data_IF_447697519123
#
_entry.id   IF_447697519123
#
_cell.length_a   1.000
_cell.length_b   1.000
_cell.length_c   1.000
_cell.angle_alpha   90.00
_cell.angle_beta   90.00
_cell.angle_gamma   90.00
#
_symmetry.space_group_name_H-M   'P 1'
#
loop_
_entity.id
_entity.type
_entity.pdbx_description
1 polymer ?
#
# COMPACT_ATOMS: atom_id res chain seq x y z
N UNK A 1 23.04 40.97 -28.20
CA UNK A 1 23.73 41.13 -27.03
C UNK A 1 23.05 41.38 -25.48
N UNK A 2 21.93 40.49 -25.56
CA UNK A 2 21.18 40.45 -24.15
C UNK A 2 22.25 38.99 -23.25
N UNK A 3 23.08 39.56 -22.07
CA UNK A 3 23.30 38.80 -21.43
C UNK A 3 22.32 38.09 -20.34
N UNK A 4 22.41 36.85 -20.52
CA UNK A 4 21.83 35.83 -19.26
C UNK A 4 22.28 35.99 -18.16
N UNK A 5 21.82 36.70 -17.19
CA UNK A 5 22.16 36.80 -15.78
C UNK A 5 22.16 35.68 -15.24
N UNK A 6 22.70 34.99 -14.60
CA UNK A 6 22.43 33.68 -13.70
C UNK A 6 21.53 33.82 -12.28
N UNK A 7 20.62 33.68 -12.38
CA UNK A 7 19.63 33.77 -11.36
C UNK A 7 20.31 33.14 -10.51
N UNK A 8 21.46 33.32 -9.66
CA UNK A 8 21.71 32.92 -8.64
C UNK A 8 20.62 33.14 -7.15
N UNK A 9 20.11 31.82 -7.34
CA UNK A 9 18.78 31.79 -5.74
C UNK A 9 20.11 31.53 -4.56
N UNK A 10 19.75 32.52 -3.87
CA UNK A 10 20.02 32.42 -2.67
C UNK A 10 20.12 31.16 -2.08
N UNK A 11 21.14 30.49 -1.37
CA UNK A 11 20.78 29.12 -0.78
C UNK A 11 19.69 29.14 0.08
N UNK A 12 19.60 30.83 1.06
CA UNK A 12 18.25 30.72 1.71
C UNK A 12 17.02 30.24 2.12
N UNK A 13 16.90 30.84 0.33
CA UNK A 13 15.19 30.54 -0.61
C UNK A 13 15.07 29.15 -0.53
N UNK A 14 16.54 28.30 -1.20
CA UNK A 14 16.31 26.76 -1.50
C UNK A 14 16.00 26.23 -0.21
N UNK A 15 16.93 26.35 1.25
CA UNK A 15 16.29 25.33 2.23
C UNK A 15 15.31 25.72 2.44
N UNK A 16 14.47 27.12 2.81
CA UNK A 16 13.02 27.63 3.06
C UNK A 16 12.01 26.95 2.14
N UNK A 17 12.11 26.82 0.92
CA UNK A 17 11.40 26.01 -0.28
C UNK A 17 11.20 24.25 0.37
N UNK A 18 12.06 24.02 0.42
CA UNK A 18 11.99 22.40 0.67
C UNK A 18 11.22 22.23 1.99
N UNK A 19 11.45 22.74 2.67
CA UNK A 19 10.91 22.73 4.35
C UNK A 19 9.09 23.21 3.88
N UNK A 20 9.02 23.89 3.12
CA UNK A 20 7.56 24.57 3.18
C UNK A 20 6.87 22.88 2.30
N UNK A 21 7.79 22.74 1.17
CA UNK A 21 7.08 21.87 0.59
C UNK A 21 6.86 20.32 1.34
N UNK A 22 7.79 19.81 2.09
CA UNK A 22 7.94 18.46 2.77
C UNK A 22 6.78 18.62 3.97
N UNK A 23 6.37 20.24 4.00
CA UNK A 23 5.23 20.50 5.03
C UNK A 23 3.98 19.85 4.87
N UNK A 24 4.07 20.83 3.67
CA UNK A 24 2.83 20.10 2.71
C UNK A 24 2.73 19.30 2.01
N UNK A 25 3.18 18.27 1.60
CA UNK A 25 3.20 17.17 0.83
C UNK A 25 2.74 16.28 2.27
N UNK A 26 3.65 16.55 3.59
CA UNK A 26 3.29 15.70 4.60
C UNK A 26 1.97 15.64 5.04
N UNK A 27 1.30 17.06 5.28
CA UNK A 27 0.04 17.25 5.87
C UNK A 27 -1.19 16.98 4.28
N UNK A 28 -0.83 16.78 3.14
CA UNK A 28 -1.74 16.02 2.26
C UNK A 28 -1.47 14.74 2.10
N UNK A 29 -0.39 13.81 2.61
CA UNK A 29 -0.43 12.30 2.67
C UNK A 29 -1.51 11.96 3.74
N UNK A 30 -1.46 12.64 5.08
CA UNK A 30 -2.03 12.69 6.01
C UNK A 30 -3.61 13.10 5.64
N UNK A 31 -3.73 13.73 4.99
CA UNK A 31 -5.33 13.92 4.70
C UNK A 31 -5.77 12.79 3.20
N UNK A 32 -4.93 12.67 2.90
CA UNK A 32 -5.09 11.38 2.04
C UNK A 32 -5.88 10.03 2.66
N UNK A 33 -4.80 9.77 3.51
CA UNK A 33 -5.16 8.65 4.51
C UNK A 33 -6.16 8.68 5.38
N UNK A 34 -6.76 9.82 5.84
CA UNK A 34 -8.17 10.17 6.00
C UNK A 34 -9.13 10.10 5.49
N UNK A 35 -9.02 10.70 3.88
CA UNK A 35 -9.77 10.50 2.89
C UNK A 35 -9.98 8.87 2.73
N UNK A 36 -9.01 8.01 2.32
CA UNK A 36 -8.90 6.79 2.34
C UNK A 36 -9.95 5.83 3.39
N UNK A 37 -8.99 6.10 4.23
CA UNK A 37 -10.07 5.50 5.61
C UNK A 37 -11.88 5.65 5.62
N UNK A 38 -12.09 6.92 5.38
CA UNK A 38 -13.67 7.39 5.32
C UNK A 38 -14.15 7.12 4.03
N UNK A 39 -13.17 6.68 3.28
CA UNK A 39 -13.81 5.93 1.51
C UNK A 39 -14.26 4.69 1.89
N UNK A 40 -13.31 3.92 2.42
CA UNK A 40 -13.34 2.61 2.67
C UNK A 40 -14.33 2.06 3.87
N UNK A 41 -14.31 3.18 4.60
CA UNK A 41 -15.29 2.84 5.37
C UNK A 41 -16.99 3.29 5.24
N UNK A 42 -17.22 3.87 4.53
CA UNK A 42 -18.44 4.39 3.38
C UNK A 42 -18.34 3.25 2.70
N UNK A 43 -17.83 2.41 2.48
CA UNK A 43 -17.76 1.57 1.15
C UNK A 43 -17.82 -0.45 1.72
N UNK A 44 -17.24 -0.29 2.67
CA UNK A 44 -17.18 -1.60 3.25
C UNK A 44 -18.08 -1.67 4.44
N UNK A 45 -18.63 -0.69 5.09
CA UNK A 45 -19.59 -0.56 6.38
C UNK A 45 -19.16 -1.79 7.16
N UNK A 46 -17.62 -1.70 7.42
CA UNK A 46 -16.65 -2.29 8.61
C UNK A 46 -15.99 -1.61 9.25
N UNK A 47 -15.02 -1.56 10.13
CA UNK A 47 -14.32 -0.87 10.93
C UNK A 47 -13.23 -1.41 10.66
N UNK A 48 -12.82 -2.72 11.10
CA UNK A 48 -11.31 -3.30 11.38
C UNK A 48 -11.10 -3.59 9.70
N UNK A 49 -12.05 -4.30 8.85
CA UNK A 49 -11.22 -4.48 7.89
C UNK A 49 -10.27 -3.33 6.83
N UNK A 50 -11.35 -1.84 6.68
CA UNK A 50 -11.11 -1.01 6.42
C UNK A 50 -9.16 -0.33 6.84
N UNK A 51 -9.34 -0.53 8.06
CA UNK A 51 -7.79 -0.38 8.77
C UNK A 51 -6.81 -1.24 8.17
N UNK A 52 -7.11 -2.43 8.31
CA UNK A 52 -6.20 -3.74 7.46
C UNK A 52 -5.90 -3.59 5.90
N UNK A 53 -6.85 -2.88 5.31
CA UNK A 53 -6.40 -2.38 3.88
C UNK A 53 -5.84 -1.48 3.73
N UNK A 54 -5.61 -0.24 4.43
CA UNK A 54 -4.94 1.12 4.41
C UNK A 54 -3.64 0.34 5.52
N UNK A 55 -3.43 0.06 6.52
CA UNK A 55 -2.54 -0.80 6.71
C UNK A 55 -1.41 -1.50 5.24
N UNK A 56 -2.25 -2.59 5.05
CA UNK A 56 -1.52 -3.37 3.78
C UNK A 56 -0.77 -2.31 2.59
N UNK A 57 -1.86 -1.12 2.67
CA UNK A 57 -1.27 0.06 1.40
C UNK A 57 -0.21 0.42 1.79
N UNK A 58 -0.36 1.22 3.23
CA UNK A 58 0.91 1.64 3.78
C UNK A 58 2.19 0.46 3.46
N UNK A 59 1.61 -0.44 3.93
CA UNK A 59 2.95 -1.80 3.53
C UNK A 59 3.64 -1.63 2.46
N UNK A 60 3.04 -1.53 1.10
CA UNK A 60 2.96 -1.72 -0.12
C UNK A 60 4.00 -0.59 -0.15
N UNK A 61 3.37 0.69 -0.11
CA UNK A 61 4.32 2.05 -0.19
C UNK A 61 5.80 2.11 0.43
N UNK A 62 5.87 1.71 2.06
CA UNK A 62 7.01 1.61 2.50
C UNK A 62 8.07 0.68 2.27
N UNK A 63 7.52 -0.30 1.27
CA UNK A 63 8.57 -1.69 1.13
C UNK A 63 8.92 -1.32 -0.58
N UNK A 64 8.04 -0.44 -1.25
CA UNK A 64 8.41 0.59 -2.50
C UNK A 64 9.46 1.61 -2.48
N UNK A 65 9.52 2.43 -0.98
CA UNK A 65 10.16 3.41 -0.95
C UNK A 65 11.63 2.80 -0.52
N UNK A 66 11.43 1.77 0.29
CA UNK A 66 12.64 0.66 1.22
C UNK A 66 13.46 0.18 -0.61
N UNK A 67 12.82 0.02 -1.24
CA UNK A 67 13.68 -1.11 -2.75
C UNK A 67 13.97 0.55 -3.41
N UNK A 68 13.35 1.33 -3.65
CA UNK A 68 13.96 2.21 -4.46
C UNK A 68 15.29 3.01 -3.86
N UNK A 69 15.20 3.48 -2.44
CA UNK A 69 15.71 4.09 -1.95
C UNK A 69 17.42 2.99 -1.91
N UNK A 70 17.04 1.80 -1.81
CA UNK A 70 18.39 0.89 -2.07
C UNK A 70 18.77 1.08 -3.46
N UNK A 71 17.88 0.50 -4.80
CA UNK A 71 18.49 1.22 -6.14
C UNK A 71 18.98 2.12 -6.44
N UNK A 72 18.81 3.27 -5.87
CA UNK A 72 19.00 4.29 -6.21
C UNK A 72 20.18 5.13 -5.54
N UNK A 73 20.32 4.51 -4.13
CA UNK A 73 21.26 5.50 -3.25
C UNK A 73 22.47 3.96 -3.32
N UNK A 74 22.10 3.14 -2.28
CA UNK A 74 23.05 2.00 -2.75
C UNK A 74 23.58 1.47 -3.82
N UNK A 75 22.90 1.29 -5.06
CA UNK A 75 23.74 0.62 -6.04
C UNK A 75 24.22 1.57 -7.12
N UNK A 76 22.90 2.71 -7.58
CA UNK A 76 23.34 3.74 -8.47
C UNK A 76 24.00 4.80 -7.80
N UNK A 77 24.07 4.81 -6.19
CA UNK A 77 25.46 6.37 -6.31
C UNK A 77 24.58 7.37 -5.55
N UNK A 78 23.55 7.83 -6.11
CA UNK A 78 22.66 8.94 -5.96
C UNK A 78 22.73 9.47 -4.81
N UNK A 79 22.84 10.94 -4.53
CA UNK A 79 22.76 11.48 -3.46
C UNK A 79 21.48 11.29 -2.64
N UNK A 80 20.74 11.20 -2.98
CA UNK A 80 18.90 10.68 -2.75
C UNK A 80 18.36 10.74 -4.00
N UNK A 81 17.00 10.40 -3.41
CA UNK A 81 15.48 9.94 -4.45
C UNK A 81 15.45 11.63 -4.46
N UNK A 82 14.51 12.15 -5.54
CA UNK A 82 13.49 13.34 -5.85
C UNK A 82 12.54 13.74 -4.65
N UNK A 83 12.48 14.25 -3.66
CA UNK A 83 11.59 14.88 -3.18
C UNK A 83 9.85 14.50 -2.92
N UNK A 84 9.60 14.68 -4.71
CA UNK A 84 8.13 14.81 -5.37
C UNK A 84 7.72 12.80 -5.09
N UNK A 85 8.95 11.89 -5.28
CA UNK A 85 9.26 10.58 -5.70
C UNK A 85 8.39 9.81 -4.41
N UNK A 86 8.23 10.07 -3.07
CA UNK A 86 7.67 9.73 -2.06
C UNK A 86 6.14 10.26 -2.20
N UNK A 87 5.84 11.45 -2.66
CA UNK A 87 4.68 11.78 -2.59
C UNK A 87 3.81 11.35 -3.67
N UNK A 88 4.12 11.64 -4.64
CA UNK A 88 3.62 11.12 -6.08
C UNK A 88 3.47 9.10 -5.85
N UNK A 89 4.38 8.73 -5.70
CA UNK A 89 4.30 7.17 -5.65
C UNK A 89 3.01 6.92 -4.92
N UNK A 90 3.08 7.47 -3.44
CA UNK A 90 2.25 7.34 -2.47
C UNK A 90 0.47 7.70 -2.95
N UNK A 91 0.08 8.25 -3.82
CA UNK A 91 -0.93 8.69 -4.26
C UNK A 91 -1.43 7.60 -5.09
N UNK A 92 -0.34 6.92 -5.99
CA UNK A 92 -0.77 6.24 -6.99
C UNK A 92 -0.78 4.87 -6.48
N UNK A 93 -0.02 4.33 -5.54
CA UNK A 93 -0.24 3.11 -4.91
C UNK A 93 -1.38 3.23 -4.22
N UNK A 94 -1.48 4.49 -2.98
CA UNK A 94 -2.90 4.06 -2.45
C UNK A 94 -4.32 4.32 -3.28
N UNK A 95 -4.00 5.11 -3.98
CA UNK A 95 -5.33 5.18 -5.31
C UNK A 95 -5.48 3.79 -6.03
N UNK A 96 -4.76 3.05 -6.66
CA UNK A 96 -5.03 1.99 -7.30
C UNK A 96 -5.04 0.50 -5.99
N UNK A 97 -4.58 0.87 -5.25
CA UNK A 97 -4.79 -0.25 -4.00
C UNK A 97 -6.14 -0.33 -3.68
N UNK A 98 -6.58 0.71 -3.49
CA UNK A 98 -7.92 0.84 -3.01
C UNK A 98 -8.96 0.46 -3.90
N UNK A 99 -8.93 1.12 -5.31
CA UNK A 99 -9.91 0.37 -6.39
C UNK A 99 -9.67 -1.34 -6.48
N UNK A 100 -8.20 -1.95 -5.81
CA UNK A 100 -8.30 -3.03 -5.97
C UNK A 100 -8.86 -3.96 -4.82
N UNK A 101 -8.58 -3.41 -3.85
CA UNK A 101 -8.98 -3.59 -2.37
C UNK A 101 -10.52 -3.75 -2.31
N UNK A 102 -11.55 -2.62 -3.10
CA UNK A 102 -12.57 -2.45 -3.05
C UNK A 102 -13.27 -3.65 -3.84
N UNK A 103 -12.47 -3.87 -5.21
CA UNK A 103 -12.41 -5.07 -6.33
C UNK A 103 -12.86 -6.00 -5.73
N UNK A 104 -11.68 -6.62 -4.67
CA UNK A 104 -11.65 -8.12 -3.78
C UNK A 104 -12.84 -7.69 -3.09
N UNK A 105 -12.59 -6.37 -2.13
CA UNK A 105 -13.64 -6.83 -0.83
C UNK A 105 -15.48 -6.46 -1.42
N UNK A 106 -15.63 -6.28 -2.68
CA UNK A 106 -17.10 -6.33 -3.32
C UNK A 106 -17.11 -7.87 -3.82
N UNK A 107 -16.43 -8.66 -4.27
CA UNK A 107 -16.33 -10.30 -4.60
C UNK A 107 -16.47 -10.86 -2.96
N UNK A 108 -15.84 -10.49 -2.11
CA UNK A 108 -16.20 -10.97 -0.72
C UNK A 108 -17.20 -11.24 -0.25
N UNK A 109 -18.05 -9.73 -0.33
CA UNK A 109 -19.61 -9.77 -0.22
C UNK A 109 -20.15 -11.08 -1.01
N UNK A 110 -19.66 -11.40 -1.94
CA UNK A 110 -20.90 -12.55 -3.01
C UNK A 110 -20.76 -13.87 -1.81
N UNK A 111 -19.96 -14.16 -1.39
CA UNK A 111 -19.64 -15.23 -0.83
C UNK A 111 -19.94 -15.50 1.00
N UNK A 112 -20.87 -14.70 1.29
CA UNK A 112 -21.32 -14.32 2.79
C UNK A 112 -21.27 -15.68 3.32
N UNK A 113 -22.19 -16.85 2.44
CA UNK A 113 -22.87 -17.91 2.95
C UNK A 113 -21.56 -19.09 3.30
N UNK A 114 -20.18 -18.82 3.01
CA UNK A 114 -18.96 -18.77 3.39
C UNK A 114 -18.45 -18.90 4.68
N UNK A 115 -17.36 -19.33 5.19
CA UNK A 115 -16.73 -19.04 6.19
C UNK A 115 -15.79 -18.18 5.98
N UNK A 116 -15.31 -16.88 6.97
CA UNK A 116 -14.81 -15.48 6.54
C UNK A 116 -13.14 -15.88 5.63
N UNK A 117 -12.79 -17.58 6.08
CA UNK A 117 -11.59 -17.69 5.15
C UNK A 117 -11.80 -18.13 4.28
N UNK A 118 -13.08 -18.96 3.61
CA UNK A 118 -12.98 -20.00 2.30
C UNK A 118 -13.41 -18.39 1.32
N UNK A 119 -14.22 -17.61 1.87
CA UNK A 119 -15.22 -16.13 1.06
C UNK A 119 -13.55 -15.47 0.47
N UNK A 120 -12.34 -15.45 1.78
CA UNK A 120 -11.57 -14.30 1.29
C UNK A 120 -10.95 -15.11 0.21
N UNK A 121 -10.37 -16.57 0.16
CA UNK A 121 -9.60 -17.02 -0.49
C UNK A 121 -10.19 -17.35 -2.51
N UNK A 122 -11.10 -17.43 -2.21
CA UNK A 122 -11.97 -17.83 -2.98
C UNK A 122 -12.25 -16.42 -3.74
N UNK A 123 -12.71 -15.21 -2.96
CA UNK A 123 -12.75 -14.08 -4.08
C UNK A 123 -11.89 -13.95 -4.30
N UNK A 124 -10.09 -14.21 -3.99
CA UNK A 124 -9.35 -13.40 -4.16
C UNK A 124 -8.70 -14.66 -5.46
N UNK A 125 -9.04 -15.69 -5.66
CA UNK A 125 -8.72 -16.88 -6.57
C UNK A 125 -9.64 -15.77 -7.77
N UNK A 126 -10.55 -15.81 -7.14
CA UNK A 126 -11.86 -15.13 -8.65
C UNK A 126 -11.29 -13.94 -9.25
N UNK A 127 -10.85 -13.52 -8.59
CA UNK A 127 -10.74 -11.90 -8.96
C UNK A 127 -8.93 -11.47 -8.49
N UNK A 128 -8.41 -12.12 -8.62
CA UNK A 128 -6.79 -12.31 -9.10
C UNK A 128 -6.59 -12.18 -10.14
N UNK A 129 -7.01 -12.68 -10.88
CA UNK A 129 -6.51 -12.53 -12.30
C UNK A 129 -6.99 -11.21 -13.30
N UNK A 130 -8.67 -10.60 -13.02
CA UNK A 130 -8.54 -8.82 -13.12
C UNK A 130 -7.82 -8.23 -12.26
N UNK A 131 -6.83 -8.07 -11.43
CA UNK A 131 -6.15 -7.51 -10.45
C UNK A 131 -4.78 -7.49 -11.09
N UNK A 132 -4.28 -9.04 -11.40
CA UNK A 132 -2.83 -9.12 -12.02
C UNK A 132 -2.80 -8.25 -13.41
N UNK A 133 -3.96 -8.77 -13.93
CA UNK A 133 -3.99 -8.24 -15.70
C UNK A 133 -3.49 -6.60 -15.58
N UNK A 134 -4.64 -6.15 -15.04
CA UNK A 134 -4.71 -4.12 -14.65
C UNK A 134 -3.53 -4.00 -13.89
N UNK A 135 -2.32 -4.74 -13.55
CA UNK A 135 -1.06 -4.37 -12.62
C UNK A 135 -0.04 -4.44 -13.77
N UNK A 136 -0.32 -5.65 -14.88
CA UNK A 136 0.82 -5.64 -15.90
C UNK A 136 0.40 -4.50 -17.05
N UNK A 137 -0.79 -4.20 -17.28
CA UNK A 137 -1.10 -3.31 -17.88
C UNK A 137 -0.61 -1.63 -17.04
N UNK A 138 -0.59 -1.33 -16.59
CA UNK A 138 -0.38 -0.16 -15.64
C UNK A 138 1.17 -0.50 -15.58
N UNK A 139 1.60 -1.52 -15.02
CA UNK A 139 3.19 -1.38 -14.97
C UNK A 139 4.26 -1.43 -16.33
N UNK A 140 3.08 -1.78 -16.92
CA UNK A 140 3.94 -1.50 -18.89
C UNK A 140 3.75 -0.13 -18.78
N UNK A 141 2.65 0.63 -18.38
CA UNK A 141 2.73 1.94 -18.45
C UNK A 141 3.41 2.95 -17.67
N UNK A 142 3.92 2.47 -16.35
CA UNK A 142 4.83 3.26 -15.88
C UNK A 142 6.00 2.65 -16.18
N UNK A 143 6.94 1.63 -16.50
CA UNK A 143 7.77 1.44 -17.07
C UNK A 143 7.57 2.58 -18.80
N UNK A 144 7.32 2.86 -19.36
CA UNK A 144 7.48 3.52 -20.49
C UNK A 144 8.17 4.78 -20.23
N UNK A 145 7.83 5.54 -19.24
CA UNK A 145 8.32 6.65 -18.30
C UNK A 145 9.94 6.60 -18.12
N UNK A 146 10.40 5.27 -17.85
CA UNK A 146 11.93 4.83 -17.91
C UNK A 146 12.55 5.65 -18.97
N UNK A 147 12.55 5.25 -20.13
CA UNK A 147 13.62 5.92 -21.14
C UNK A 147 12.89 7.38 -21.45
N UNK A 148 12.50 7.91 -20.43
CA UNK A 148 12.04 9.71 -20.87
C UNK A 148 13.13 10.03 -20.62
N UNK A 149 14.76 10.00 -20.11
CA UNK A 149 15.54 10.61 -19.85
C UNK A 149 15.57 11.59 -18.56
N UNK A 150 14.17 11.29 -17.55
CA UNK A 150 13.80 12.75 -16.85
C UNK A 150 14.09 11.57 -15.44
N UNK A 151 15.08 11.68 -14.52
CA UNK A 151 15.93 10.67 -13.59
C UNK A 151 13.99 10.85 -12.74
N UNK A 152 13.67 11.65 -12.23
CA UNK A 152 12.35 11.74 -11.69
C UNK A 152 11.35 10.82 -12.19
N UNK A 153 11.15 10.70 -13.30
CA UNK A 153 10.09 9.63 -13.93
C UNK A 153 10.63 8.62 -13.60
N UNK A 154 12.06 8.40 -13.98
CA UNK A 154 12.72 6.69 -13.65
C UNK A 154 12.26 6.31 -11.61
N UNK A 155 12.60 7.67 -11.43
CA UNK A 155 12.43 6.89 -9.70
C UNK A 155 10.82 6.59 -9.83
N UNK A 156 10.03 7.66 -10.05
CA UNK A 156 8.76 7.14 -9.61
C UNK A 156 7.70 6.35 -10.86
N UNK A 157 8.32 5.67 -11.97
CA UNK A 157 7.85 4.15 -12.19
C UNK A 157 8.19 3.20 -11.20
N UNK A 158 9.49 2.93 -11.07
CA UNK A 158 9.82 2.16 -10.14
C UNK A 158 9.60 1.81 -9.10
N UNK A 159 9.02 2.98 -8.03
CA UNK A 159 8.18 3.37 -6.68
C UNK A 159 7.18 2.39 -7.18
N UNK A 160 6.39 3.15 -8.07
CA UNK A 160 4.81 2.43 -8.44
C UNK A 160 4.57 0.94 -9.37
N UNK A 161 5.88 0.78 -10.08
CA UNK A 161 5.97 -0.53 -10.14
C UNK A 161 6.02 -1.95 -8.88
N UNK A 162 7.22 -1.62 -8.46
CA UNK A 162 7.36 -2.04 -7.21
C UNK A 162 6.23 -2.09 -5.95
N UNK A 163 5.63 -1.19 -5.73
CA UNK A 163 4.48 -0.51 -4.88
C UNK A 163 3.11 -1.43 -5.23
N UNK A 164 3.08 -1.72 -6.69
CA UNK A 164 1.78 -2.51 -6.87
C UNK A 164 2.13 -3.95 -7.05
N UNK A 165 4.12 -4.69 -7.17
CA UNK A 165 3.85 -5.45 -7.12
C UNK A 165 3.80 -6.59 -6.24
N UNK A 166 4.07 -5.94 -5.38
CA UNK A 166 3.97 -5.71 -3.36
C UNK A 166 3.07 -6.07 -3.09
N UNK A 167 1.87 -5.14 -3.82
CA UNK A 167 0.65 -4.97 -2.76
C UNK A 167 -0.32 -6.18 -3.44
N UNK A 168 0.10 -6.31 -5.19
CA UNK A 168 -1.13 -7.30 -5.40
C UNK A 168 -0.92 -9.05 -5.60
N UNK A 169 0.65 -9.28 -5.33
CA UNK A 169 1.17 -10.57 -5.50
C UNK A 169 1.44 -11.00 -3.76
N UNK A 170 1.86 -9.89 -2.96
CA UNK A 170 1.56 -10.47 -1.23
C UNK A 170 0.82 -10.12 -0.78
N UNK A 171 0.94 -8.78 -0.44
CA UNK A 171 -0.40 -8.30 0.81
C UNK A 171 -1.77 -8.56 0.52
N UNK A 172 -2.40 -8.27 -0.89
CA UNK A 172 -3.85 -8.90 -1.31
C UNK A 172 -3.69 -10.12 -1.02
N UNK A 173 -3.14 -11.05 -2.21
CA UNK A 173 -3.40 -12.28 -1.16
C UNK A 173 -2.91 -13.30 0.13
N UNK A 174 -1.96 -12.29 0.32
CA UNK A 174 -1.33 -13.21 1.72
C UNK A 174 -1.80 -12.82 3.01
N UNK A 175 -1.24 -11.18 3.02
CA UNK A 175 -1.91 -10.23 4.25
C UNK A 175 -3.24 -10.21 4.49
N UNK A 176 -3.98 -9.50 3.57
CA UNK A 176 -5.55 -9.49 4.22
C UNK A 176 -5.82 -10.55 4.36
N UNK A 177 -6.13 -12.10 4.00
CA UNK A 177 -6.22 -13.23 3.92
C UNK A 177 -6.47 -13.55 5.55
N UNK A 178 -5.15 -13.22 5.56
CA UNK A 178 -4.54 -13.79 7.25
C UNK A 178 -4.95 -12.58 8.28
N UNK A 179 -5.04 -11.50 7.70
CA UNK A 179 -5.89 -10.64 9.04
C UNK A 179 -7.39 -10.50 9.10
N UNK A 180 -7.90 -11.19 7.95
CA UNK A 180 -9.32 -10.99 7.76
C UNK A 180 -10.22 -12.50 8.83
N UNK A 181 -9.15 -13.59 9.12
CA UNK A 181 -8.99 -14.85 9.53
C UNK A 181 -8.48 -15.06 10.65
N UNK A 182 -7.49 -13.84 11.02
CA UNK A 182 -7.00 -13.91 12.71
C UNK A 182 -8.20 -13.62 13.65
N UNK A 183 -9.20 -12.89 13.81
CA UNK A 183 -10.10 -12.86 15.05
C UNK A 183 -10.72 -14.14 15.09
N UNK A 184 -11.28 -14.92 14.03
CA UNK A 184 -11.50 -15.79 13.98
C UNK A 184 -10.28 -17.37 14.73
N UNK A 185 -9.19 -17.28 13.88
CA UNK A 185 -8.36 -17.86 15.10
C UNK A 185 -7.86 -17.95 16.43
N UNK A 186 -7.96 -16.63 16.73
CA UNK A 186 -7.32 -16.18 18.40
C UNK A 186 -9.05 -16.74 19.38
N UNK A 187 -10.43 -16.31 18.54
CA UNK A 187 -11.50 -16.79 19.12
C UNK A 187 -11.23 -18.39 19.30
N UNK A 188 -10.75 -19.33 18.22
CA UNK A 188 -10.81 -20.78 18.13
C UNK A 188 -9.65 -20.99 19.44
N UNK A 189 -8.70 -20.38 19.49
CA UNK A 189 -7.33 -20.84 20.02
C UNK A 189 -8.17 -20.43 22.33
N UNK A 190 -8.90 -19.20 21.92
CA UNK A 190 -9.04 -18.84 23.36
C UNK A 190 -10.07 -20.12 23.91
N UNK A 191 -11.35 -20.73 22.97
CA UNK A 191 -12.15 -21.55 23.27
C UNK A 191 -11.36 -22.71 23.86
N UNK A 192 -10.37 -23.30 23.17
CA UNK A 192 -9.81 -24.57 23.40
C UNK A 192 -8.55 -24.70 24.57
N UNK A 193 -8.31 -23.53 24.48
CA UNK A 193 -7.36 -23.09 25.99
C UNK A 193 -8.53 -23.82 27.35
N UNK A 194 -9.39 -22.66 27.10
CA UNK A 194 -10.55 -23.19 28.37
C UNK A 194 -11.33 -24.63 28.56
N UNK A 195 -11.86 -25.16 27.28
CA UNK A 195 -12.22 -26.47 27.19
C UNK A 195 -10.76 -27.76 27.75
N UNK A 196 -9.68 -27.40 27.53
CA UNK A 196 -8.22 -27.95 28.59
C UNK A 196 -8.52 -27.80 29.47
N UNK A 197 -8.32 -26.34 30.25
CA UNK A 197 -8.16 -26.44 31.13
C UNK A 197 -9.49 -26.97 32.03
N UNK A 198 -10.72 -26.78 31.55
CA UNK A 198 -12.01 -27.40 32.45
C UNK A 198 -12.08 -29.24 33.16
N UNK A 199 -11.33 -29.57 31.25
CA UNK A 199 -11.31 -31.24 31.58
C UNK A 199 -9.95 -31.82 32.43
N UNK A 200 -8.99 -30.97 32.88
CA UNK A 200 -8.10 -31.03 33.85
C UNK A 200 -8.47 -30.92 35.29
N UNK A 201 -9.18 -29.83 35.57
CA UNK A 201 -9.84 -29.59 36.65
C UNK A 201 -10.71 -30.80 37.10
N UNK A 202 -11.70 -31.36 36.07
CA UNK A 202 -12.94 -32.91 36.33
C UNK A 202 -12.02 -33.87 36.65
N UNK A 203 -10.56 -34.07 35.84
CA UNK A 203 -9.49 -35.72 36.25
C UNK A 203 -9.11 -35.63 38.11
N UNK A 204 -9.10 -34.14 38.47
CA UNK A 204 -8.46 -33.99 39.89
C UNK A 204 -9.38 -34.34 40.77
N UNK A 205 -10.53 -34.15 40.65
CA UNK A 205 -11.87 -34.37 41.31
C UNK A 205 -12.31 -36.35 41.27
#
# INVERSE_FOLDING_TARGET
>A
MLVLLPIEISPYNRFSLYDILSRDLNKATAIVIIGVLLVLFLVIRSFWTPVFITASLLGAYYTAMFIINYIFIDWLGYAGISSFVPFFSFIIIVALGVDYSIFLMMRYKEYQHLSPKEAIVLASRNTGGVIISAVIILGGTFATLMPSGIILLGELAIAVITGLVVLCFILLPVFLPAMIALPEALAHLFSRKREDELSLEEKVI
#
